data_IF_756386312654
#
_entry.id   IF_756386312654
#
_cell.length_a   1.000
_cell.length_b   1.000
_cell.length_c   1.000
_cell.angle_alpha   90.00
_cell.angle_beta   90.00
_cell.angle_gamma   90.00
#
_symmetry.space_group_name_H-M   'P 1'
#
loop_
_entity.id
_entity.type
_entity.pdbx_description
1 polymer ?
#
# COMPACT_ATOMS: atom_id res chain seq x y z
N UNK A 1 13.53 -23.04 26.91
CA UNK A 1 14.70 -22.62 25.82
C UNK A 1 14.11 -22.41 24.94
N UNK A 2 13.38 -21.75 23.95
CA UNK A 2 12.54 -21.79 22.29
C UNK A 2 13.68 -21.00 22.12
N UNK A 3 13.80 -21.21 20.90
CA UNK A 3 14.38 -20.50 19.63
C UNK A 3 13.26 -19.82 18.68
N UNK A 4 12.56 -18.45 19.21
CA UNK A 4 12.14 -18.03 18.22
C UNK A 4 12.96 -18.07 17.08
N UNK A 5 12.78 -18.22 16.26
CA UNK A 5 12.90 -18.28 14.35
C UNK A 5 12.54 -16.74 14.13
N UNK A 6 13.55 -16.09 13.99
CA UNK A 6 13.44 -15.13 13.07
C UNK A 6 13.65 -15.28 11.96
N UNK A 7 12.34 -15.05 11.61
CA UNK A 7 12.43 -15.19 10.03
C UNK A 7 12.73 -13.97 9.44
N UNK A 8 13.51 -13.82 9.18
CA UNK A 8 14.00 -12.46 8.42
C UNK A 8 12.88 -12.15 6.95
N UNK A 9 12.72 -10.52 7.31
CA UNK A 9 12.18 -9.96 5.85
C UNK A 9 12.51 -10.43 4.36
N UNK A 10 12.28 -11.93 4.10
CA UNK A 10 12.62 -11.87 2.40
C UNK A 10 12.86 -10.44 1.42
N UNK A 11 14.15 -10.26 1.62
CA UNK A 11 14.27 -9.00 0.62
C UNK A 11 13.47 -8.80 -1.02
N UNK A 12 12.43 -7.87 -1.21
CA UNK A 12 11.56 -7.84 -2.37
C UNK A 12 12.79 -7.74 -3.38
N UNK A 13 12.21 -8.48 -3.95
CA UNK A 13 12.90 -8.20 -5.99
C UNK A 13 12.75 -7.33 -6.49
N UNK A 14 14.35 -7.18 -6.91
CA UNK A 14 14.48 -5.66 -7.26
C UNK A 14 14.47 -4.92 -8.83
N UNK A 15 13.10 -5.84 -9.25
CA UNK A 15 12.66 -4.71 -10.46
C UNK A 15 11.22 -4.21 -10.23
N UNK A 16 10.55 -4.31 -9.39
CA UNK A 16 9.38 -3.53 -9.13
C UNK A 16 9.59 -1.86 -8.78
N UNK A 17 9.12 -1.24 -9.40
CA UNK A 17 8.80 0.14 -8.92
C UNK A 17 8.00 -0.02 -7.82
N UNK A 18 8.34 0.44 -6.49
CA UNK A 18 7.69 0.56 -5.26
C UNK A 18 6.94 1.06 -5.33
N UNK A 19 5.90 1.01 -4.42
CA UNK A 19 5.18 2.36 -4.03
C UNK A 19 5.80 3.11 -3.60
N UNK A 20 5.49 4.30 -3.69
CA UNK A 20 6.60 5.98 -3.40
C UNK A 20 5.93 5.20 -1.68
N UNK A 21 6.48 5.39 -0.17
CA UNK A 21 6.15 5.70 0.59
C UNK A 21 6.22 7.28 1.15
N UNK A 22 5.25 7.18 1.52
CA UNK A 22 4.15 8.42 2.55
C UNK A 22 4.54 9.00 3.83
N UNK A 23 5.41 10.21 3.67
CA UNK A 23 5.60 10.71 5.59
C UNK A 23 4.26 11.36 6.25
N UNK A 24 3.85 11.17 6.86
CA UNK A 24 3.07 12.22 7.68
C UNK A 24 4.01 12.84 8.66
N UNK A 25 3.82 14.65 8.49
CA UNK A 25 5.09 15.18 8.95
C UNK A 25 4.01 16.32 9.83
N UNK A 26 3.99 16.16 11.07
CA UNK A 26 3.26 16.34 12.25
C UNK A 26 4.80 17.40 13.21
N UNK A 27 4.32 19.09 13.00
CA UNK A 27 5.02 20.00 13.72
C UNK A 27 4.42 21.48 14.14
N UNK A 28 3.36 20.99 14.50
CA UNK A 28 2.54 21.88 15.00
C UNK A 28 2.16 23.29 14.17
N UNK A 29 1.54 24.29 14.30
CA UNK A 29 0.36 24.72 13.47
C UNK A 29 0.99 26.38 14.07
N UNK A 30 2.06 26.97 14.32
CA UNK A 30 2.33 28.25 14.40
C UNK A 30 2.96 28.48 13.26
N UNK A 31 3.05 29.94 12.97
CA UNK A 31 3.92 30.66 11.55
C UNK A 31 5.20 29.85 11.06
N UNK A 32 5.95 30.25 11.75
CA UNK A 32 7.45 29.87 12.20
C UNK A 32 7.48 28.10 11.73
N UNK A 33 6.65 27.33 12.71
CA UNK A 33 6.82 25.90 12.48
C UNK A 33 6.35 25.14 10.89
N UNK A 34 5.12 25.96 10.74
CA UNK A 34 4.75 25.86 9.27
C UNK A 34 5.95 25.55 8.13
N UNK A 35 6.30 26.87 8.42
CA UNK A 35 7.64 27.35 7.16
C UNK A 35 8.69 26.39 7.86
N UNK A 36 9.05 26.04 8.60
CA UNK A 36 9.97 24.89 9.03
C UNK A 36 9.42 23.56 8.49
N UNK A 37 8.66 23.23 8.91
CA UNK A 37 7.40 22.24 7.85
C UNK A 37 8.12 22.07 6.56
N UNK A 38 7.18 22.97 5.81
CA UNK A 38 7.52 23.37 4.38
C UNK A 38 9.09 22.63 4.28
N UNK A 39 10.07 23.37 4.59
CA UNK A 39 11.23 22.94 4.42
C UNK A 39 12.00 21.73 4.81
N UNK A 40 11.49 21.22 5.64
CA UNK A 40 11.08 19.63 5.94
C UNK A 40 11.05 18.92 4.74
N UNK A 41 9.58 19.67 4.37
CA UNK A 41 9.03 18.64 3.23
C UNK A 41 9.64 18.54 1.85
N UNK A 42 10.57 19.73 2.01
CA UNK A 42 11.48 19.99 0.71
C UNK A 42 12.19 18.95 0.86
N UNK A 43 12.89 18.39 2.05
CA UNK A 43 14.07 17.67 2.57
C UNK A 43 13.68 16.29 2.12
N UNK A 44 12.69 16.07 2.73
CA UNK A 44 11.86 14.71 2.62
C UNK A 44 11.68 14.47 1.26
N UNK A 45 11.18 15.06 -0.31
CA UNK A 45 11.03 15.04 -1.05
C UNK A 45 12.41 15.18 -2.14
N UNK A 46 13.23 15.95 -1.62
CA UNK A 46 14.57 15.51 -2.04
C UNK A 46 15.46 13.66 -2.00
N UNK A 47 14.53 13.58 -0.51
CA UNK A 47 15.35 12.07 -0.84
C UNK A 47 14.30 11.11 -1.30
N UNK A 48 13.33 11.37 -1.59
CA UNK A 48 12.09 10.79 -2.80
C UNK A 48 10.60 10.27 -1.99
N UNK A 49 10.85 10.84 -0.88
CA UNK A 49 9.50 10.39 -0.29
C UNK A 49 8.23 11.49 -0.82
N UNK A 50 6.75 10.85 -0.74
CA UNK A 50 5.67 11.57 -0.40
C UNK A 50 5.66 12.06 0.99
N UNK A 51 5.38 13.21 1.10
CA UNK A 51 4.78 13.74 2.58
C UNK A 51 3.22 14.51 2.49
N UNK A 52 2.66 14.57 3.75
CA UNK A 52 1.18 15.60 3.53
C UNK A 52 2.15 15.97 5.07
N UNK A 53 1.87 17.74 5.32
CA UNK A 53 2.00 18.42 6.20
C UNK A 53 0.91 18.27 7.38
N UNK A 54 0.67 18.44 8.52
CA UNK A 54 -0.63 18.40 9.31
C UNK A 54 -0.71 20.06 8.99
N UNK A 55 -1.71 20.54 8.53
CA UNK A 55 -2.42 21.92 8.47
C UNK A 55 -3.05 22.05 10.14
N UNK A 56 -3.36 23.19 9.30
CA UNK A 56 -4.54 23.51 10.44
C UNK A 56 -5.76 23.34 10.27
N UNK A 57 -6.03 22.67 11.51
CA UNK A 57 -7.71 22.21 11.23
C UNK A 57 -8.06 22.41 12.28
N UNK A 58 -9.61 23.41 11.75
CA UNK A 58 -10.34 24.42 12.72
C UNK A 58 -11.45 23.08 13.42
N UNK A 59 -11.78 22.39 13.19
CA UNK A 59 -13.08 21.81 13.73
C UNK A 59 -12.64 20.13 14.31
N UNK A 60 -13.05 19.36 15.43
CA UNK A 60 -13.05 18.02 15.76
C UNK A 60 -13.99 16.89 14.14
N UNK A 61 -14.36 17.73 13.55
CA UNK A 61 -14.96 16.70 12.59
C UNK A 61 -13.34 16.62 11.54
N UNK A 62 -12.51 17.98 11.20
CA UNK A 62 -11.74 17.59 9.99
C UNK A 62 -10.58 16.62 11.05
N UNK A 63 -10.19 16.91 12.06
CA UNK A 63 -9.36 16.23 12.54
C UNK A 63 -9.48 14.64 12.46
N UNK A 64 -11.36 14.32 12.45
CA UNK A 64 -11.51 12.96 12.56
C UNK A 64 -11.57 12.39 11.17
N UNK A 65 -11.50 13.21 10.01
CA UNK A 65 -11.39 12.90 8.87
C UNK A 65 -10.61 12.94 8.17
N UNK A 66 -10.25 14.47 7.78
CA UNK A 66 -8.56 14.27 7.31
C UNK A 66 -7.65 14.45 7.55
N UNK A 67 -7.19 14.10 8.91
CA UNK A 67 -6.21 13.84 9.68
C UNK A 67 -5.73 12.51 10.01
N UNK A 68 -6.96 11.59 10.12
CA UNK A 68 -6.79 10.29 10.14
C UNK A 68 -6.92 9.71 8.73
N UNK A 69 -7.43 10.04 8.14
CA UNK A 69 -7.36 9.55 6.45
C UNK A 69 -5.89 9.50 5.85
N UNK A 70 -5.30 11.20 6.44
CA UNK A 70 -3.67 11.28 5.94
C UNK A 70 -2.84 10.21 7.06
N UNK A 71 -3.03 9.80 8.27
CA UNK A 71 -2.31 9.29 9.16
C UNK A 71 -2.77 7.75 8.22
N UNK A 72 -4.04 7.29 8.17
CA UNK A 72 -4.02 5.42 7.52
C UNK A 72 -3.49 5.40 6.19
N UNK A 73 -3.07 6.57 5.26
CA UNK A 73 -2.14 6.79 4.20
C UNK A 73 -1.23 6.92 3.88
N UNK A 74 -0.62 7.14 5.45
CA UNK A 74 0.91 7.61 5.01
C UNK A 74 1.63 6.52 5.98
N UNK A 75 3.05 5.93 5.63
CA UNK A 75 3.91 4.60 5.79
C UNK A 75 4.61 4.96 7.33
N UNK A 76 5.02 6.13 7.38
CA UNK A 76 5.82 6.79 7.89
C UNK A 76 5.13 8.07 8.80
N UNK A 77 5.64 8.13 9.98
CA UNK A 77 5.38 9.21 11.24
C UNK A 77 6.84 10.14 11.28
N UNK A 78 6.94 11.41 11.04
CA UNK A 78 7.86 12.49 11.33
C UNK A 78 7.47 13.30 12.26
N UNK A 79 7.35 13.59 13.76
CA UNK A 79 7.49 14.01 14.91
C UNK A 79 8.10 14.91 14.58
N UNK A 80 8.50 16.35 14.87
CA UNK A 80 8.83 18.03 14.86
C UNK A 80 8.17 18.39 15.81
N UNK A 81 9.08 18.42 17.33
CA UNK A 81 8.05 18.26 18.77
C UNK A 81 8.65 20.06 18.96
N UNK A 82 8.09 21.25 18.94
CA UNK A 82 8.93 22.82 19.15
C UNK A 82 7.95 23.09 20.49
N UNK A 83 8.45 23.71 21.33
CA UNK A 83 8.70 24.05 22.56
C UNK A 83 7.38 25.00 22.57
N UNK A 84 6.69 24.94 23.34
CA UNK A 84 5.02 25.95 23.77
C UNK A 84 5.33 26.95 25.10
N UNK A 85 4.53 26.69 25.82
CA UNK A 85 4.25 27.43 27.39
C UNK A 85 5.55 26.64 28.19
N UNK A 86 6.30 27.10 28.58
CA UNK A 86 7.26 27.11 29.83
C UNK A 86 6.04 26.67 30.98
N UNK A 87 6.21 25.25 31.79
CA UNK A 87 5.76 24.36 32.65
C UNK A 87 6.91 24.51 33.97
N UNK A 88 8.01 25.21 33.81
CA UNK A 88 8.65 25.11 35.16
C UNK A 88 10.49 25.87 34.08
N UNK A 89 11.28 26.35 34.92
CA UNK A 89 13.04 26.87 34.36
C UNK A 89 13.36 26.04 33.37
N UNK A 90 13.77 26.07 32.10
CA UNK A 90 14.11 25.29 30.96
C UNK A 90 13.00 23.95 31.04
N UNK A 91 12.00 23.88 31.25
CA UNK A 91 11.44 23.15 30.56
C UNK A 91 10.03 23.60 29.71
N UNK A 92 9.57 23.20 28.82
CA UNK A 92 8.04 23.45 27.80
C UNK A 92 7.57 22.59 27.68
N UNK A 93 6.05 22.60 27.53
CA UNK A 93 5.62 22.28 26.64
C UNK A 93 5.54 21.68 25.04
N UNK A 94 5.11 20.73 24.30
CA UNK A 94 4.95 20.67 23.07
C UNK A 94 3.53 20.93 22.39
N UNK A 95 3.48 21.06 21.02
CA UNK A 95 1.93 21.28 20.51
C UNK A 95 1.36 20.40 20.70
N UNK A 96 0.24 20.75 22.04
CA UNK A 96 -1.13 19.46 21.99
C UNK A 96 -1.74 18.82 20.43
N UNK A 97 -1.47 19.88 19.82
CA UNK A 97 -2.19 18.89 18.52
C UNK A 97 -1.60 18.02 18.06
N UNK A 98 -0.17 18.05 18.29
CA UNK A 98 1.19 17.01 17.53
C UNK A 98 1.22 15.87 17.94
N UNK A 99 1.22 16.12 19.74
CA UNK A 99 0.95 15.25 20.69
C UNK A 99 -0.38 13.98 20.41
N UNK A 100 -1.76 15.07 19.97
CA UNK A 100 -2.60 14.30 19.43
C UNK A 100 -2.25 13.44 18.59
N UNK A 101 -1.88 13.81 17.31
CA UNK A 101 -1.92 12.52 16.12
C UNK A 101 -0.32 12.03 16.00
N UNK A 102 0.25 12.28 17.41
CA UNK A 102 1.05 11.50 17.81
C UNK A 102 0.50 10.10 18.45
N UNK A 103 -0.37 10.35 19.22
CA UNK A 103 -1.03 9.19 19.93
C UNK A 103 -1.86 8.72 19.09
N UNK A 104 -2.64 9.35 18.07
CA UNK A 104 -3.31 8.28 16.53
C UNK A 104 -2.65 7.58 16.12
N UNK A 105 -1.17 8.22 15.64
CA UNK A 105 -0.02 7.60 14.80
C UNK A 105 0.08 5.99 15.31
N UNK A 106 0.72 6.37 16.85
CA UNK A 106 0.50 5.34 17.65
C UNK A 106 0.13 4.00 18.13
N UNK A 107 -1.67 4.68 17.81
CA UNK A 107 -2.84 4.17 18.00
C UNK A 107 -3.26 3.43 16.89
N UNK A 108 -2.89 3.77 15.52
CA UNK A 108 -2.88 2.96 14.49
C UNK A 108 -1.61 2.12 14.43
N UNK A 109 -0.87 1.90 15.09
CA UNK A 109 0.53 0.67 14.91
C UNK A 109 1.63 1.38 14.27
N UNK A 110 1.77 2.83 13.99
CA UNK A 110 3.28 3.13 13.25
C UNK A 110 4.54 2.78 13.76
N UNK A 111 4.97 1.90 13.10
CA UNK A 111 6.01 0.93 13.57
C UNK A 111 7.24 1.89 13.27
N UNK A 112 7.41 2.75 12.21
CA UNK A 112 8.36 3.65 11.93
C UNK A 112 8.00 5.14 12.15
N UNK A 113 8.31 5.69 12.96
CA UNK A 113 8.12 7.21 13.94
C UNK A 113 9.55 7.47 14.03
N UNK A 114 9.72 8.61 13.73
CA UNK A 114 10.70 9.45 13.74
C UNK A 114 10.48 10.90 14.48
N UNK A 115 11.13 10.97 15.49
CA UNK A 115 11.15 11.53 16.69
C UNK A 115 11.99 13.31 16.78
N UNK A 116 12.32 14.36 16.73
CA UNK A 116 12.68 15.13 16.90
C UNK A 116 12.30 16.38 17.59
N UNK A 117 13.33 16.67 19.21
CA UNK A 117 11.92 17.93 20.35
C UNK A 117 13.48 18.65 19.74
N UNK A 118 12.63 19.87 20.26
CA UNK A 118 13.22 21.03 20.61
C UNK A 118 13.89 20.60 22.19
N UNK A 119 15.11 21.06 22.06
CA UNK A 119 15.50 21.04 23.92
C UNK A 119 14.77 21.16 24.52
N UNK A 120 14.72 20.78 25.70
CA UNK A 120 13.44 21.32 26.96
C UNK A 120 12.45 21.05 26.58
N UNK A 121 12.07 20.43 25.79
CA UNK A 121 10.77 20.17 26.12
C UNK A 121 10.43 19.07 26.77
N UNK A 122 9.36 18.73 27.70
CA UNK A 122 9.03 17.79 28.29
C UNK A 122 8.69 16.65 27.93
N UNK A 123 9.21 15.49 28.13
CA UNK A 123 8.51 13.84 27.82
C UNK A 123 7.28 13.92 27.92
N UNK A 124 6.14 14.31 27.71
CA UNK A 124 4.68 13.99 28.50
C UNK A 124 3.58 13.01 27.47
N UNK A 125 2.56 12.73 27.89
CA UNK A 125 1.84 11.97 27.41
C UNK A 125 2.31 10.42 26.97
N UNK A 126 2.77 10.19 25.91
CA UNK A 126 2.75 9.17 24.96
C UNK A 126 3.93 9.04 24.39
N UNK A 127 4.24 10.61 24.32
CA UNK A 127 6.21 10.22 24.19
C UNK A 127 6.93 10.43 25.91
N UNK A 128 6.21 10.35 26.59
CA UNK A 128 7.17 10.08 28.06
C UNK A 128 7.21 8.54 28.08
N UNK A 129 6.53 7.50 27.56
CA UNK A 129 6.48 6.29 27.47
C UNK A 129 7.19 6.02 26.07
N UNK A 130 7.31 6.16 25.32
CA UNK A 130 7.35 6.14 23.83
C UNK A 130 9.28 5.42 24.08
N UNK A 131 9.47 4.65 24.12
CA UNK A 131 11.03 4.02 24.12
C UNK A 131 11.82 4.48 22.97
N UNK A 132 12.14 5.61 22.54
CA UNK A 132 12.99 5.95 21.24
C UNK A 132 13.66 7.08 21.48
N UNK A 133 14.91 7.21 21.01
CA UNK A 133 16.31 7.96 21.00
C UNK A 133 15.10 9.05 20.55
N UNK A 134 15.39 10.52 21.11
CA UNK A 134 14.88 11.60 20.26
C UNK A 134 15.71 12.17 20.00
N UNK A 135 16.62 12.46 18.60
CA UNK A 135 17.05 13.91 18.12
C UNK A 135 16.84 15.37 18.90
N UNK A 136 17.88 15.94 19.28
CA UNK A 136 17.51 17.43 19.70
C UNK A 136 17.62 18.72 18.83
N UNK A 137 17.10 19.81 19.33
CA UNK A 137 17.78 21.01 18.11
C UNK A 137 17.60 22.27 19.34
N UNK A 138 17.83 23.50 19.10
CA UNK A 138 17.64 24.46 19.77
C UNK A 138 17.02 25.55 19.49
N UNK A 139 16.81 25.64 18.32
CA UNK A 139 16.08 26.44 17.38
C UNK A 139 15.91 26.58 16.02
N UNK A 140 14.27 27.21 15.66
CA UNK A 140 14.72 26.50 14.20
C UNK A 140 15.02 26.61 12.81
N UNK A 141 16.45 27.37 13.15
CA UNK A 141 17.32 27.54 12.40
C UNK A 141 18.10 26.16 12.05
N UNK A 142 18.53 25.09 13.24
CA UNK A 142 19.06 24.00 13.36
C UNK A 142 18.00 22.89 13.27
N UNK A 143 16.77 23.47 13.35
CA UNK A 143 15.76 22.21 13.14
C UNK A 143 16.48 21.30 11.64
N UNK A 144 16.65 21.72 10.87
CA UNK A 144 16.64 21.09 9.68
C UNK A 144 17.65 20.75 9.40
N UNK A 145 18.75 20.61 10.17
CA UNK A 145 19.79 20.02 10.37
C UNK A 145 19.81 18.98 11.01
N UNK A 146 19.24 18.68 11.94
CA UNK A 146 18.65 17.57 13.05
C UNK A 146 17.94 16.67 12.36
N UNK A 147 16.65 16.95 11.99
CA UNK A 147 16.08 16.58 11.00
C UNK A 147 16.74 15.59 9.93
N UNK A 148 17.57 16.28 8.78
CA UNK A 148 18.32 15.39 7.79
C UNK A 148 19.14 14.36 8.74
N UNK A 149 19.95 14.61 9.35
CA UNK A 149 20.75 13.93 9.96
C UNK A 149 19.98 12.67 10.87
N UNK A 150 18.42 12.74 11.35
CA UNK A 150 18.14 11.66 12.23
C UNK A 150 17.33 10.59 11.05
N UNK A 151 17.07 11.70 9.72
CA UNK A 151 16.20 10.49 8.70
C UNK A 151 17.50 9.56 7.96
N UNK A 152 18.62 10.29 7.70
CA UNK A 152 20.17 9.39 7.49
C UNK A 152 19.78 8.02 7.69
N UNK A 153 19.53 8.04 9.41
CA UNK A 153 20.25 7.16 10.73
C UNK A 153 18.71 6.28 10.75
N UNK A 154 17.48 6.48 10.11
CA UNK A 154 16.82 5.58 10.34
C UNK A 154 16.27 4.58 9.63
N UNK A 155 17.12 4.81 8.41
CA UNK A 155 17.39 3.77 6.76
C UNK A 155 15.83 3.56 6.70
N UNK A 156 15.06 4.80 6.47
CA UNK A 156 13.71 4.17 6.01
C UNK A 156 13.51 3.80 4.59
N UNK A 157 13.13 2.88 4.07
CA UNK A 157 12.84 2.22 2.79
C UNK A 157 11.86 3.08 1.97
N UNK A 158 12.19 3.06 0.73
CA UNK A 158 11.60 4.40 -0.10
C UNK A 158 10.33 3.46 -0.83
N UNK A 159 10.47 2.05 -0.28
CA UNK A 159 9.64 1.23 -1.26
C UNK A 159 8.45 0.31 0.12
N UNK A 160 8.81 0.85 1.39
CA UNK A 160 7.75 0.16 2.37
C UNK A 160 6.76 1.02 2.36
N UNK A 161 5.57 0.21 2.09
CA UNK A 161 4.55 1.06 2.86
C UNK A 161 3.62 -0.02 3.49
N UNK A 162 2.92 0.12 4.47
CA UNK A 162 1.93 -0.28 5.38
C UNK A 162 0.33 -0.48 4.97
N UNK A 163 0.49 0.18 3.49
CA UNK A 163 -0.78 -0.09 2.48
C UNK A 163 -1.22 -1.55 2.17
N UNK A 164 -2.25 -1.91 1.02
CA UNK A 164 -2.32 -2.81 0.25
C UNK A 164 -1.22 -2.60 -0.83
N UNK A 165 -0.48 -4.00 -0.48
CA UNK A 165 0.65 -4.01 -1.86
C UNK A 165 0.50 -5.56 -2.56
N UNK A 166 0.97 -5.14 -3.99
CA UNK A 166 1.23 -6.38 -5.17
C UNK A 166 1.74 -7.00 -4.70
N UNK A 167 2.21 -8.63 -4.07
CA UNK A 167 2.75 -9.41 -4.06
C UNK A 167 3.48 -10.14 -5.52
N UNK A 168 4.01 -11.60 -4.96
CA UNK A 168 4.03 -12.55 -5.42
C UNK A 168 3.23 -12.70 -6.80
N UNK A 169 3.38 -13.10 -8.66
CA UNK A 169 2.92 -13.89 -9.40
C UNK A 169 2.72 -15.25 -9.24
N UNK A 170 1.97 -16.03 -9.31
CA UNK A 170 1.76 -17.72 -9.30
C UNK A 170 1.03 -17.98 -10.52
N UNK A 171 1.71 -18.93 -11.22
CA UNK A 171 0.83 -19.61 -12.25
C UNK A 171 0.69 -21.48 -11.37
N UNK A 172 -0.31 -21.51 -11.91
CA UNK A 172 -1.24 -22.82 -11.57
C UNK A 172 -1.85 -23.29 -12.74
N UNK A 173 -1.66 -24.83 -12.76
CA UNK A 173 -1.99 -26.11 -13.78
C UNK A 173 -3.49 -25.88 -13.53
N UNK A 174 -4.47 -25.86 -13.83
CA UNK A 174 -6.14 -25.70 -13.51
C UNK A 174 -6.89 -26.55 -14.69
N UNK A 175 -7.67 -27.15 -14.03
CA UNK A 175 -9.43 -28.02 -15.01
C UNK A 175 -10.36 -27.63 -13.83
N UNK A 176 -11.25 -26.59 -14.14
CA UNK A 176 -12.16 -26.22 -13.90
C UNK A 176 -13.61 -26.95 -14.86
N UNK A 177 -14.18 -27.91 -14.13
CA UNK A 177 -15.22 -28.84 -14.41
C UNK A 177 -17.02 -28.04 -13.61
N UNK A 178 -18.03 -27.27 -14.26
CA UNK A 178 -19.48 -27.15 -13.45
C UNK A 178 -20.16 -27.53 -14.57
N UNK A 179 -20.93 -29.26 -14.51
CA UNK A 179 -21.53 -29.85 -14.77
C UNK A 179 -22.80 -29.10 -15.05
N UNK A 180 -23.53 -28.12 -14.04
CA UNK A 180 -24.77 -27.65 -13.83
C UNK A 180 -24.32 -26.13 -15.08
N UNK A 181 -23.50 -25.95 -15.56
CA UNK A 181 -23.33 -24.71 -15.68
C UNK A 181 -22.53 -24.48 -17.44
N UNK A 182 -22.11 -26.33 -17.40
CA UNK A 182 -21.32 -26.60 -18.90
C UNK A 182 -20.04 -26.37 -18.63
N UNK A 183 -19.70 -25.31 -17.59
CA UNK A 183 -18.47 -24.95 -18.14
C UNK A 183 -17.21 -25.88 -18.24
N UNK A 184 -16.50 -26.17 -18.93
CA UNK A 184 -15.35 -27.26 -18.78
C UNK A 184 -13.79 -25.71 -19.51
N UNK A 185 -12.96 -25.74 -18.71
CA UNK A 185 -11.74 -24.62 -18.88
C UNK A 185 -10.60 -25.23 -18.47
N UNK A 186 -9.52 -26.19 -19.02
CA UNK A 186 -8.29 -26.41 -18.80
C UNK A 186 -6.90 -25.56 -19.06
N UNK A 187 -6.36 -25.14 -18.13
CA UNK A 187 -5.49 -24.38 -18.83
C UNK A 187 -4.63 -23.89 -17.35
N UNK A 188 -3.76 -22.91 -17.57
CA UNK A 188 -2.89 -22.18 -16.72
C UNK A 188 -3.58 -20.65 -15.98
N UNK A 189 -3.88 -20.87 -14.96
CA UNK A 189 -4.42 -19.93 -13.81
C UNK A 189 -3.22 -18.87 -13.59
N UNK A 190 -3.37 -17.90 -13.47
CA UNK A 190 -2.69 -16.82 -12.50
C UNK A 190 -3.29 -16.18 -11.54
N UNK A 191 -2.69 -16.06 -10.94
CA UNK A 191 -2.70 -15.11 -9.05
C UNK A 191 -1.71 -14.23 -8.92
N UNK A 192 -2.14 -13.55 -8.43
CA UNK A 192 -1.16 -12.25 -7.42
C UNK A 192 -1.78 -12.30 -6.20
N UNK A 193 -0.93 -12.33 -5.32
CA UNK A 193 -0.49 -12.36 -3.77
C UNK A 193 -1.06 -10.49 -3.31
N UNK A 194 -2.10 -10.19 -2.69
CA UNK A 194 -2.16 -9.02 -2.12
C UNK A 194 -1.91 -8.71 -0.73
N UNK A 195 -1.14 -8.06 -0.07
CA UNK A 195 -0.69 -7.83 1.14
C UNK A 195 -1.13 -6.88 1.84
N UNK A 196 -1.71 -7.21 2.93
CA UNK A 196 -1.64 -6.36 4.11
C UNK A 196 -0.96 -6.12 4.71
N UNK A 197 -0.36 -4.61 4.81
CA UNK A 197 1.39 -4.36 5.40
C UNK A 197 0.74 -3.85 6.81
N UNK A 198 -0.50 -3.41 7.13
CA UNK A 198 -0.95 -2.79 8.25
C UNK A 198 -0.75 -3.44 9.59
N UNK A 199 -0.11 -3.71 10.95
CA UNK A 199 -0.30 -4.57 11.75
C UNK A 199 -1.31 -4.07 12.78
N UNK A 200 -2.49 -3.10 12.67
CA UNK A 200 -3.35 -2.96 13.26
C UNK A 200 -4.96 -3.27 12.98
N UNK A 201 -5.03 -3.61 11.47
CA UNK A 201 -6.74 -3.43 11.29
C UNK A 201 -6.40 -4.82 9.92
N UNK A 202 -7.28 -5.44 9.69
CA UNK A 202 -7.82 -6.36 8.39
C UNK A 202 -7.83 -5.49 7.67
N UNK A 203 -7.58 -5.72 6.34
CA UNK A 203 -8.71 -5.55 5.17
C UNK A 203 -10.01 -6.26 4.76
N UNK A 204 -10.88 -5.88 5.44
CA UNK A 204 -12.06 -6.47 5.07
C UNK A 204 -12.48 -6.04 4.13
N UNK A 205 -13.39 -7.37 3.14
CA UNK A 205 -14.35 -7.00 2.32
C UNK A 205 -13.39 -6.84 1.15
N UNK A 206 -12.10 -7.27 0.94
CA UNK A 206 -10.88 -7.30 -0.26
C UNK A 206 -11.54 -7.49 -1.28
N UNK A 207 -12.10 -6.79 -2.29
CA UNK A 207 -12.10 -7.13 -3.83
C UNK A 207 -11.19 -6.51 -4.80
N UNK A 208 -10.69 -7.80 -5.69
CA UNK A 208 -10.19 -7.19 -7.15
C UNK A 208 -11.14 -7.35 -8.03
N UNK A 209 -10.69 -6.17 -9.38
CA UNK A 209 -11.74 -6.48 -10.41
C UNK A 209 -10.43 -5.94 -11.34
N UNK A 210 -10.88 -6.42 -13.07
CA UNK A 210 -9.76 -5.97 -14.17
C UNK A 210 -11.23 -4.74 -14.20
N UNK A 211 -9.72 -3.65 -14.70
CA UNK A 211 -9.92 -2.39 -14.56
C UNK A 211 -9.64 -2.58 -16.32
N UNK A 212 -8.80 -2.29 -16.96
CA UNK A 212 -8.63 -2.49 -18.22
C UNK A 212 -7.20 -3.15 -18.98
N UNK A 213 -7.21 -3.55 -20.36
CA UNK A 213 -5.88 -4.17 -20.74
C UNK A 213 -5.20 -3.64 -21.92
N UNK A 214 -4.29 -4.12 -22.10
CA UNK A 214 -3.93 -3.43 -23.86
C UNK A 214 -3.61 -4.59 -24.35
N UNK A 215 -4.47 -5.19 -25.20
CA UNK A 215 -3.71 -6.55 -26.12
C UNK A 215 -2.33 -6.15 -27.06
N UNK A 216 -1.88 -7.11 -26.90
CA UNK A 216 -0.23 -7.29 -28.11
C UNK A 216 -0.67 -6.12 -29.51
N UNK A 217 -0.21 -5.47 -29.74
CA UNK A 217 -0.09 -4.88 -31.17
C UNK A 217 -1.39 -3.61 -31.37
N UNK A 218 -2.24 -3.75 -30.49
CA UNK A 218 -2.93 -2.78 -29.90
C UNK A 218 -3.03 -0.97 -29.67
N UNK A 219 -3.13 -0.07 -30.40
CA UNK A 219 -2.87 0.93 -30.10
C UNK A 219 -3.34 1.53 -29.16
N UNK A 220 -4.63 1.06 -28.46
CA UNK A 220 -5.69 1.71 -27.76
C UNK A 220 -5.74 0.42 -26.32
N UNK A 221 -6.31 1.18 -24.94
CA UNK A 221 -6.57 0.96 -24.08
C UNK A 221 -8.01 0.34 -24.04
N UNK A 222 -8.47 -1.00 -23.87
CA UNK A 222 -9.64 -2.29 -23.97
C UNK A 222 -10.27 -1.78 -22.25
N UNK A 223 -11.38 -1.44 -22.29
CA UNK A 223 -12.42 -2.02 -21.22
C UNK A 223 -12.80 -3.21 -21.02
N UNK A 224 -12.71 -4.34 -20.38
CA UNK A 224 -13.61 -5.52 -20.18
C UNK A 224 -15.07 -5.22 -20.50
N UNK A 225 -15.68 -6.25 -21.24
CA UNK A 225 -17.16 -6.09 -21.25
C UNK A 225 -17.91 -6.30 -20.03
N UNK A 226 -17.35 -6.91 -19.04
CA UNK A 226 -18.40 -7.37 -17.73
C UNK A 226 -17.11 -6.52 -16.94
N UNK A 227 -17.03 -5.98 -15.69
CA UNK A 227 -16.65 -5.27 -14.48
C UNK A 227 -17.36 -6.40 -13.19
N UNK A 228 -16.37 -7.38 -12.98
CA UNK A 228 -16.95 -8.33 -12.26
C UNK A 228 -15.73 -8.00 -10.75
N UNK A 229 -16.42 -8.80 -9.79
CA UNK A 229 -15.30 -9.13 -8.97
C UNK A 229 -14.06 -9.97 -8.92
N UNK A 230 -13.00 -10.59 -8.98
CA UNK A 230 -11.93 -11.38 -8.89
C UNK A 230 -12.51 -12.21 -7.70
N UNK A 231 -12.10 -13.86 -7.66
CA UNK A 231 -12.28 -14.57 -7.10
C UNK A 231 -10.77 -14.88 -6.06
N UNK A 232 -11.02 -15.09 -5.04
CA UNK A 232 -9.57 -15.55 -4.41
C UNK A 232 -9.09 -16.79 -4.72
N UNK A 233 -7.81 -17.61 -4.50
CA UNK A 233 -7.75 -18.75 -4.61
C UNK A 233 -8.08 -19.65 -3.62
N UNK A 234 -8.28 -21.14 -4.14
CA UNK A 234 -8.83 -21.68 -2.88
C UNK A 234 -10.19 -21.64 -2.14
N UNK A 235 -10.91 -19.85 -2.34
CA UNK A 235 -11.26 -19.69 -1.14
C UNK A 235 -13.11 -19.43 -1.61
N UNK A 236 -14.36 -19.85 -1.16
CA UNK A 236 -15.46 -19.22 -1.45
C UNK A 236 -15.66 -17.59 -1.73
N UNK A 237 -16.54 -17.45 -2.47
CA UNK A 237 -16.52 -15.48 -2.35
C UNK A 237 -15.77 -15.12 -3.11
N UNK A 238 -16.42 -13.54 -3.30
CA UNK A 238 -15.46 -12.85 -3.88
C UNK A 238 -14.66 -11.27 -3.28
N UNK A 239 -15.29 -11.55 -1.93
CA UNK A 239 -14.82 -10.32 -0.97
C UNK A 239 -14.00 -10.96 0.30
N UNK A 240 -13.26 -10.75 0.51
CA UNK A 240 -12.71 -11.60 1.07
C UNK A 240 -11.27 -10.84 2.02
N UNK A 241 -11.02 -10.78 3.46
CA UNK A 241 -10.68 -10.08 4.72
C UNK A 241 -8.83 -10.98 4.40
N UNK A 242 -8.25 -9.48 4.27
CA UNK A 242 -6.65 -9.85 4.54
C UNK A 242 -6.08 -9.22 5.94
N UNK A 243 -5.91 -10.55 6.88
CA UNK A 243 -6.04 -10.25 7.88
C UNK A 243 -4.14 -9.23 8.43
N UNK A 244 -4.17 -8.80 9.33
CA UNK A 244 -3.00 -7.83 9.63
C UNK A 244 -1.87 -8.35 8.87
N UNK A 245 -0.91 -8.05 8.45
CA UNK A 245 0.77 -8.80 8.10
C UNK A 245 0.26 -10.23 7.54
N UNK A 246 -0.96 -10.54 6.31
CA UNK A 246 -0.92 -11.48 5.71
C UNK A 246 -1.09 -11.31 4.57
N UNK A 247 -1.23 -12.17 3.87
CA UNK A 247 -1.74 -11.89 1.94
C UNK A 247 -3.15 -12.80 1.76
N UNK A 248 -4.00 -12.53 0.81
CA UNK A 248 -4.30 -13.57 0.00
C UNK A 248 -3.90 -13.05 -1.65
N UNK A 249 -4.06 -14.71 -2.25
CA UNK A 249 -4.10 -14.78 -4.10
C UNK A 249 -5.14 -14.29 -4.30
N UNK A 250 -5.39 -13.60 -5.70
CA UNK A 250 -6.58 -13.35 -6.36
C UNK A 250 -5.91 -14.07 -7.81
N UNK A 251 -7.24 -14.81 -8.00
CA UNK A 251 -7.37 -15.49 -9.83
C UNK A 251 -7.60 -13.91 -10.67
N UNK A 252 -6.47 -13.50 -11.19
CA UNK A 252 -6.37 -12.64 -11.77
C UNK A 252 -6.98 -13.40 -13.17
N UNK A 253 -6.54 -14.10 -14.23
CA UNK A 253 -6.96 -15.19 -15.29
C UNK A 253 -6.81 -16.13 -15.31
N UNK A 254 -6.69 -16.71 -16.67
CA UNK A 254 -6.74 -18.12 -17.02
C UNK A 254 -6.79 -18.09 -18.10
N UNK A 255 -5.15 -18.58 -18.92
CA UNK A 255 -4.80 -19.18 -20.16
C UNK A 255 -5.44 -20.42 -20.57
N UNK A 256 -6.20 -20.73 -21.36
CA UNK A 256 -7.15 -22.15 -21.15
C UNK A 256 -7.52 -22.51 -22.46
N UNK A 257 -8.38 -23.93 -22.96
CA UNK A 257 -8.69 -23.62 -23.74
C UNK A 257 -10.48 -24.26 -22.93
N UNK A 258 -11.64 -23.79 -23.10
CA UNK A 258 -13.01 -24.00 -22.67
C UNK A 258 -13.66 -25.30 -23.92
N UNK A 259 -14.75 -26.16 -23.20
CA UNK A 259 -15.21 -27.32 -24.10
C UNK A 259 -15.98 -26.57 -25.40
N UNK A 260 -16.56 -24.81 -25.00
CA UNK A 260 -16.90 -24.56 -26.36
C UNK A 260 -16.32 -23.91 -27.23
N UNK A 261 -14.67 -23.64 -27.24
CA UNK A 261 -13.83 -23.19 -27.95
C UNK A 261 -12.78 -24.46 -28.16
N UNK A 262 -13.18 -25.57 -28.59
CA UNK A 262 -11.80 -26.60 -28.65
C UNK A 262 -10.63 -26.33 -29.37
N UNK A 263 -9.48 -26.90 -29.00
CA UNK A 263 -8.22 -26.69 -29.76
C UNK A 263 -7.92 -25.14 -29.63
N UNK A 264 -8.54 -23.89 -28.86
CA UNK A 264 -8.09 -22.89 -29.35
C UNK A 264 -8.00 -22.29 -27.84
N UNK A 265 -6.73 -21.64 -27.45
CA UNK A 265 -6.39 -21.21 -26.42
C UNK A 265 -6.89 -19.80 -26.23
N UNK A 266 -7.99 -19.04 -25.40
CA UNK A 266 -7.67 -17.47 -24.94
C UNK A 266 -7.68 -17.22 -23.51
N UNK A 267 -8.24 -15.89 -23.42
CA UNK A 267 -7.65 -15.67 -21.85
C UNK A 267 -8.91 -15.45 -21.37
N UNK A 268 -9.35 -16.04 -20.00
CA UNK A 268 -10.29 -16.07 -20.15
C UNK A 268 -10.39 -15.21 -18.10
N UNK A 269 -11.12 -14.25 -17.86
CA UNK A 269 -11.37 -14.03 -16.30
C UNK A 269 -12.26 -15.17 -15.35
N UNK A 270 -11.82 -15.23 -14.21
CA UNK A 270 -12.79 -15.14 -13.12
C UNK A 270 -13.69 -15.01 -12.44
N UNK A 271 -14.71 -14.53 -13.26
CA UNK A 271 -15.73 -13.95 -13.30
C UNK A 271 -16.75 -14.16 -11.88
N UNK A 272 -17.48 -13.35 -11.08
CA UNK A 272 -18.46 -13.36 -10.63
C UNK A 272 -19.90 -13.87 -10.77
N UNK A 273 -19.91 -13.74 -12.47
CA UNK A 273 -21.07 -13.72 -12.96
C UNK A 273 -21.16 -15.30 -13.50
N UNK A 274 -20.36 -15.96 -13.50
CA UNK A 274 -20.62 -17.80 -14.14
C UNK A 274 -21.32 -17.77 -15.51
N UNK A 275 -20.61 -16.68 -16.97
CA UNK A 275 -21.43 -16.23 -17.83
C UNK A 275 -20.85 -17.83 -18.43
N UNK A 276 -21.85 -18.06 -19.04
CA UNK A 276 -21.84 -19.51 -20.48
C UNK A 276 -22.40 -19.45 -21.56
N UNK A 277 -21.54 -19.27 -22.57
CA UNK A 277 -20.22 -19.01 -22.54
C UNK A 277 -19.47 -18.34 -21.70
N UNK A 278 -18.08 -18.13 -21.22
CA UNK A 278 -17.42 -18.14 -20.53
C UNK A 278 -16.95 -16.91 -21.60
N UNK A 279 -17.09 -15.87 -21.33
CA UNK A 279 -16.73 -14.92 -22.33
C UNK A 279 -15.13 -14.90 -22.32
N UNK A 280 -14.41 -14.36 -23.61
CA UNK A 280 -12.89 -14.18 -22.94
C UNK A 280 -12.57 -12.73 -23.34
N UNK A 281 -11.44 -12.28 -23.29
CA UNK A 281 -10.58 -11.41 -23.95
C UNK A 281 -10.26 -11.35 -24.77
N UNK A 282 -10.19 -10.17 -25.64
CA UNK A 282 -9.75 -10.14 -26.97
C UNK A 282 -7.84 -9.57 -26.83
N UNK A 283 -7.49 -11.11 -26.42
CA UNK A 283 -6.05 -11.02 -26.25
C UNK A 283 -5.58 -12.48 -26.83
N UNK A 284 -4.44 -11.94 -28.00
CA UNK A 284 -4.01 -12.65 -28.77
C UNK A 284 -2.15 -13.49 -27.90
N UNK A 285 -1.65 -14.18 -28.45
CA UNK A 285 -0.53 -14.57 -28.21
C UNK A 285 0.47 -13.01 -28.64
N UNK A 286 1.60 -12.85 -27.22
CA UNK A 286 2.52 -12.13 -27.21
C UNK A 286 2.56 -11.45 -26.06
N UNK A 287 2.54 -9.73 -25.79
CA UNK A 287 2.59 -9.39 -24.71
C UNK A 287 1.48 -8.52 -24.74
N UNK A 288 0.83 -8.18 -23.71
CA UNK A 288 -0.29 -7.78 -22.79
C UNK A 288 0.12 -7.07 -21.86
N UNK A 289 -0.88 -5.79 -21.54
CA UNK A 289 -0.66 -5.13 -20.26
C UNK A 289 -2.03 -5.33 -19.56
N UNK A 290 -2.35 -5.39 -18.17
CA UNK A 290 -3.59 -5.82 -17.35
C UNK A 290 -3.93 -4.65 -16.39
N UNK A 291 -4.79 -4.14 -16.57
CA UNK A 291 -4.84 -3.12 -15.09
C UNK A 291 -6.00 -3.37 -14.34
N UNK A 292 -5.45 -3.75 -13.04
CA UNK A 292 -6.36 -4.21 -12.14
C UNK A 292 -6.58 -3.13 -10.92
N UNK A 293 -7.89 -3.29 -10.46
CA UNK A 293 -7.72 -2.46 -8.87
C UNK A 293 -8.76 -3.48 -7.89
N UNK A 294 -8.00 -3.05 -6.53
CA UNK A 294 -7.95 -3.95 -5.38
C UNK A 294 -8.60 -2.85 -4.35
N UNK A 295 -9.68 -3.36 -3.49
CA UNK A 295 -10.73 -2.09 -3.01
C UNK A 295 -10.09 -3.03 -1.57
N UNK A 296 -10.33 -2.49 -0.02
CA UNK A 296 -10.72 -3.02 1.09
C UNK A 296 -11.06 -1.80 2.15
N UNK A 297 -12.34 -2.22 3.05
CA UNK A 297 -12.27 -0.94 3.58
C UNK A 297 -11.43 -0.58 4.62
N UNK A 298 -11.42 0.81 4.35
CA UNK A 298 -10.46 1.31 5.25
C UNK A 298 -8.82 1.85 5.26
N UNK A 299 -8.99 0.87 3.70
CA UNK A 299 -7.87 1.29 3.13
C UNK A 299 -7.78 2.37 1.53
N UNK A 300 -6.55 2.68 1.25
CA UNK A 300 -7.20 3.32 -0.24
C UNK A 300 -6.96 2.62 -1.14
N UNK A 301 -7.33 2.58 -2.12
CA UNK A 301 -7.74 1.42 -3.64
C UNK A 301 -6.21 1.21 -4.19
N UNK A 302 -5.36 0.46 -4.16
CA UNK A 302 -4.34 -0.05 -4.64
C UNK A 302 -4.53 -0.53 -6.41
N UNK A 303 -3.96 0.12 -7.18
CA UNK A 303 -3.94 -0.54 -9.02
C UNK A 303 -2.62 -0.53 -8.83
N UNK A 304 -3.15 -2.21 -10.35
CA UNK A 304 -2.08 -3.22 -10.37
C UNK A 304 -1.52 -3.09 -11.99
N UNK A 305 -0.63 -2.67 -12.36
CA UNK A 305 -0.38 -3.34 -13.95
C UNK A 305 0.38 -4.47 -13.82
N UNK A 306 -0.41 -5.54 -14.54
CA UNK A 306 1.03 -6.72 -14.64
C UNK A 306 0.75 -6.67 -16.51
N UNK A 307 2.20 -7.20 -16.44
CA UNK A 307 2.32 -7.73 -17.72
C UNK A 307 2.04 -8.99 -18.10
N UNK A 308 1.31 -9.71 -18.88
CA UNK A 308 0.76 -10.90 -19.34
C UNK A 308 1.81 -11.27 -21.12
N UNK A 309 3.19 -12.29 -20.86
CA UNK A 309 3.41 -13.07 -21.89
C UNK A 309 2.83 -14.43 -22.11
N UNK A 310 2.46 -14.44 -23.40
CA UNK A 310 2.03 -15.28 -23.99
C UNK A 310 2.31 -15.82 -24.92
N UNK A 311 3.57 -16.55 -25.43
CA UNK A 311 4.12 -16.83 -26.99
C UNK A 311 2.97 -18.12 -27.18
N UNK A 312 2.96 -18.08 -28.51
CA UNK A 312 2.70 -19.23 -29.12
C UNK A 312 3.29 -20.32 -28.73
N UNK A 313 4.94 -20.61 -28.47
CA UNK A 313 5.87 -21.78 -27.93
C UNK A 313 6.72 -21.19 -26.92
N UNK A 314 6.84 -21.80 -25.61
CA UNK A 314 7.52 -21.48 -24.67
C UNK A 314 6.50 -21.19 -23.49
N UNK A 315 6.65 -20.87 -22.16
CA UNK A 315 6.38 -21.33 -21.16
C UNK A 315 5.33 -19.29 -21.18
N UNK A 316 4.21 -19.85 -20.25
CA UNK A 316 3.84 -18.34 -20.05
C UNK A 316 4.44 -17.35 -18.55
N UNK A 317 4.62 -15.97 -19.13
CA UNK A 317 5.17 -15.67 -17.83
C UNK A 317 4.02 -14.59 -17.19
N UNK A 318 4.24 -14.03 -16.13
CA UNK A 318 3.22 -12.69 -16.02
C UNK A 318 4.20 -11.68 -15.18
N UNK A 319 4.91 -10.55 -15.22
CA UNK A 319 5.25 -9.41 -14.21
C UNK A 319 4.30 -8.49 -13.77
N UNK A 320 4.54 -8.15 -12.39
CA UNK A 320 4.00 -6.68 -12.03
C UNK A 320 4.52 -6.04 -12.58
N UNK A 321 4.61 -5.12 -13.18
CA UNK A 321 4.97 -3.98 -14.09
C UNK A 321 4.67 -2.62 -12.81
N UNK A 322 3.79 -2.33 -12.50
CA UNK A 322 3.70 -1.32 -11.88
C UNK A 322 2.53 -1.02 -10.71
N UNK A 323 3.23 -0.41 -9.62
CA UNK A 323 1.53 -0.57 -8.59
C UNK A 323 1.01 0.64 -7.99
N UNK A 324 0.05 1.29 -7.98
CA UNK A 324 -0.24 2.73 -7.70
C UNK A 324 -1.43 2.64 -6.08
N UNK A 325 -1.26 3.76 -5.25
CA UNK A 325 -2.13 3.99 -4.40
C UNK A 325 -2.82 5.28 -5.09
N UNK A 326 -4.24 4.96 -4.98
CA UNK A 326 -5.51 6.48 -5.43
C UNK A 326 -5.91 6.24 -4.57
#
# INVERSE_FOLDING_TARGET
MIDLLRTTPEALPKERRPLKSRIFLSCGQREKEIQTAKRVGKILAAHGFDFYIAKDVQSIFEINSEIIRELKNSDFYLFVNFRREAVCVGQYRGSLFSHQEFAIAYALGFERILVVNQRGVKREGVLGYFGCNTEEFDSYKDCLAVVKRALSRVRWQLGYSRRLQAGRTHISKIRYTNTETGIDVKGRMVNLDIHNMRPDIAALETTGRLLSYRPNRSAGELQPKFRSALKAAGRPGFSHTIFPRSCEAFDLLCVGESAHTPGAQHVYLNTALDLTPTPYLMIANGTSELKYEFYGIDFPVLTVVIQLTWPKKGRLSVKVLKQEIS
#
